data_IF_706224665415
#
_entry.id   IF_706224665415
#
_cell.length_a   1.000
_cell.length_b   1.000
_cell.length_c   1.000
_cell.angle_alpha   90.00
_cell.angle_beta   90.00
_cell.angle_gamma   90.00
#
_symmetry.space_group_name_H-M   'P 1'
#
loop_
_entity.id
_entity.type
_entity.pdbx_description
1 polymer ?
#
# COMPACT_ATOMS: atom_id res chain seq x y z
N UNK A 1 2.35 1.51 -7.34
CA UNK A 1 3.53 0.97 -8.19
C UNK A 1 2.71 0.47 -9.60
N UNK A 2 3.10 0.74 -10.70
CA UNK A 2 2.62 -0.26 -11.73
C UNK A 2 3.32 -1.64 -11.83
N UNK A 3 4.17 -1.89 -11.03
CA UNK A 3 4.50 -3.35 -11.35
C UNK A 3 4.10 -4.43 -9.80
N UNK A 4 2.98 -3.49 -8.94
CA UNK A 4 2.27 -3.93 -7.56
C UNK A 4 1.30 -4.77 -8.42
N UNK A 5 1.66 -6.35 -8.08
CA UNK A 5 1.03 -7.63 -8.62
C UNK A 5 -0.36 -7.55 -7.43
N UNK A 6 -0.55 -7.51 -6.71
CA UNK A 6 -1.72 -7.51 -5.49
C UNK A 6 -2.12 -6.09 -4.97
N UNK A 7 -3.64 -6.79 -4.80
CA UNK A 7 -4.12 -5.69 -4.20
C UNK A 7 -4.32 -5.23 -2.82
N UNK A 8 -3.90 -4.15 -2.70
CA UNK A 8 -3.67 -3.66 -1.23
C UNK A 8 -4.77 -3.89 -0.37
N UNK A 9 -6.07 -4.31 -0.59
CA UNK A 9 -7.14 -5.42 0.59
C UNK A 9 -6.66 -6.24 0.59
N UNK A 10 -6.27 -6.96 -0.18
CA UNK A 10 -5.62 -8.61 -0.45
C UNK A 10 -4.25 -8.59 0.76
N UNK A 11 -3.42 -7.45 0.39
CA UNK A 11 -2.30 -7.69 1.34
C UNK A 11 -2.55 -7.05 2.77
N UNK A 12 -3.32 -6.56 3.46
CA UNK A 12 -3.85 -6.33 4.18
C UNK A 12 -4.86 -7.57 5.16
N UNK A 13 -5.08 -8.07 3.97
CA UNK A 13 -6.11 -9.06 4.69
C UNK A 13 -5.09 -10.10 4.69
N UNK A 14 -4.38 -10.48 4.45
CA UNK A 14 -3.15 -11.58 4.75
C UNK A 14 -2.61 -11.22 6.16
N UNK A 15 -2.52 -9.98 6.62
CA UNK A 15 -2.18 -9.71 7.88
C UNK A 15 -2.89 -9.59 9.17
N UNK A 16 -2.14 -9.92 10.53
CA UNK A 16 -2.94 -9.74 11.74
C UNK A 16 -3.50 -8.42 11.77
N UNK A 17 -5.32 -8.56 12.01
CA UNK A 17 -6.10 -7.39 12.65
C UNK A 17 -5.67 -6.54 13.59
N UNK A 18 -4.79 -6.61 14.61
CA UNK A 18 -3.83 -5.94 15.55
C UNK A 18 -2.39 -5.50 15.63
N UNK A 19 -1.98 -6.09 13.99
CA UNK A 19 -0.47 -5.65 13.95
C UNK A 19 -0.93 -4.33 13.70
N UNK A 20 0.39 -3.83 13.43
CA UNK A 20 0.55 -2.08 13.13
C UNK A 20 0.77 -2.08 11.67
N UNK A 21 0.20 -0.89 11.00
CA UNK A 21 0.37 -1.07 9.65
C UNK A 21 1.16 0.34 9.44
N UNK A 22 1.96 0.80 8.38
CA UNK A 22 2.92 1.45 7.93
C UNK A 22 2.47 1.43 6.50
N UNK A 23 1.89 2.46 5.68
CA UNK A 23 1.83 2.92 4.25
C UNK A 23 3.10 4.10 3.96
N UNK A 24 3.50 3.39 2.26
CA UNK A 24 4.27 3.98 2.13
C UNK A 24 3.97 4.63 0.94
N UNK A 25 4.41 6.35 0.65
CA UNK A 25 3.11 6.26 -1.19
C UNK A 25 4.47 7.59 -1.34
N UNK A 26 4.71 7.32 -2.24
CA UNK A 26 5.85 7.99 -3.66
C UNK A 26 4.89 8.96 -3.90
N UNK A 27 6.44 10.06 -4.21
CA UNK A 27 6.12 11.03 -4.87
C UNK A 27 5.62 10.56 -6.36
N UNK A 28 4.66 11.74 -7.01
CA UNK A 28 3.87 11.40 -8.25
C UNK A 28 4.85 11.02 -9.88
N UNK A 29 6.18 11.26 -9.30
CA UNK A 29 6.80 10.26 -10.16
C UNK A 29 7.38 9.05 -9.59
N UNK A 30 6.71 8.50 -8.93
CA UNK A 30 7.27 7.28 -8.22
C UNK A 30 8.55 7.10 -7.56
N UNK A 31 8.64 5.73 -6.79
CA UNK A 31 10.01 5.56 -6.33
C UNK A 31 10.69 5.10 -7.35
N UNK A 32 12.53 5.50 -7.44
CA UNK A 32 13.58 4.61 -8.35
C UNK A 32 13.14 3.47 -7.44
N UNK A 33 14.05 2.88 -8.35
CA UNK A 33 14.47 1.01 -8.42
C UNK A 33 14.89 0.80 -7.49
N UNK A 34 15.98 1.84 -6.92
CA UNK A 34 16.63 1.35 -5.95
C UNK A 34 16.19 1.43 -4.25
N UNK A 35 15.36 2.36 -4.32
CA UNK A 35 14.09 2.76 -3.00
C UNK A 35 13.21 1.68 -2.77
N UNK A 36 12.65 1.13 -4.20
CA UNK A 36 12.16 0.31 -4.05
C UNK A 36 12.86 -1.30 -3.91
N UNK A 37 13.78 -1.86 -4.19
CA UNK A 37 14.30 -2.76 -3.45
C UNK A 37 14.94 -2.08 -1.65
N UNK A 38 15.44 -1.48 -1.63
CA UNK A 38 15.77 -0.60 -0.20
C UNK A 38 14.58 -0.90 0.97
N UNK A 39 13.23 -0.76 0.05
CA UNK A 39 12.02 -1.10 0.77
C UNK A 39 11.70 -2.58 1.08
N UNK A 40 12.11 -2.95 0.14
CA UNK A 40 11.68 -4.84 -0.16
C UNK A 40 12.65 -5.27 0.82
N UNK A 41 13.81 -5.33 0.84
CA UNK A 41 14.74 -5.22 1.40
C UNK A 41 14.65 -5.09 3.30
N UNK A 42 13.93 -4.22 3.62
CA UNK A 42 13.39 -3.78 5.17
C UNK A 42 11.61 -4.77 4.87
N UNK A 43 11.52 -5.17 4.35
CA UNK A 43 10.14 -5.76 4.56
C UNK A 43 8.81 -5.50 4.06
N UNK A 44 8.98 -4.08 3.20
CA UNK A 44 7.82 -3.77 2.93
C UNK A 44 7.37 -4.43 1.50
N UNK A 45 5.90 -4.27 1.29
CA UNK A 45 4.85 -5.50 0.03
C UNK A 45 4.70 -4.33 -0.68
N UNK A 46 4.81 -4.44 -1.67
CA UNK A 46 4.02 -3.64 -2.61
C UNK A 46 2.63 -3.78 -2.93
N UNK A 47 1.75 -3.10 -3.18
CA UNK A 47 0.11 -3.21 -3.25
C UNK A 47 0.10 -2.31 -4.28
N UNK A 48 -1.16 -2.46 -5.07
CA UNK A 48 -1.99 -2.04 -5.97
C UNK A 48 -3.74 -0.95 -5.61
N UNK A 49 -3.40 -0.19 -5.71
CA UNK A 49 -4.87 0.63 -5.74
C UNK A 49 -5.92 0.55 -7.00
N UNK A 50 -5.80 -0.23 -7.70
CA UNK A 50 -6.57 -0.59 -9.12
C UNK A 50 -5.35 -0.35 -9.81
N UNK A 51 -6.77 0.03 -10.89
CA UNK A 51 -5.86 0.03 -12.46
C UNK A 51 -5.43 1.99 -12.83
N UNK A 52 -5.99 2.72 -12.40
CA UNK A 52 -5.51 4.10 -12.48
C UNK A 52 -4.08 4.05 -11.79
N UNK A 53 -3.57 4.94 -12.53
CA UNK A 53 -2.85 5.99 -11.70
C UNK A 53 -2.83 7.50 -10.85
N UNK A 54 -2.74 7.03 -9.78
CA UNK A 54 -3.58 8.49 -8.62
C UNK A 54 -2.19 9.13 -8.61
N UNK A 55 -3.00 10.30 -8.36
CA UNK A 55 -1.87 11.63 -8.09
C UNK A 55 -1.26 11.26 -6.63
N UNK A 56 -0.57 11.78 -5.78
CA UNK A 56 0.22 11.19 -4.63
C UNK A 56 -0.71 11.45 -2.99
N UNK A 57 -1.65 12.85 -3.14
CA UNK A 57 -2.28 12.37 -2.02
C UNK A 57 -4.00 11.67 -2.35
N UNK A 58 -4.05 11.47 -3.26
CA UNK A 58 -5.14 10.61 -3.71
C UNK A 58 -4.69 9.35 -3.12
N UNK A 59 -3.93 8.91 -3.80
CA UNK A 59 -3.23 7.54 -3.23
C UNK A 59 -3.01 7.50 -2.19
N UNK A 60 -2.41 8.29 -1.01
CA UNK A 60 -2.61 8.22 0.37
C UNK A 60 -3.81 8.36 0.88
N UNK A 61 -4.88 9.16 0.90
CA UNK A 61 -6.25 8.67 1.51
C UNK A 61 -6.61 7.26 0.84
N UNK A 62 -6.89 7.37 -0.53
CA UNK A 62 -7.30 5.98 -0.66
C UNK A 62 -6.57 4.65 0.09
N UNK A 63 -5.23 4.79 0.20
CA UNK A 63 -4.74 3.73 1.19
C UNK A 63 -5.23 3.63 1.74
N UNK A 64 -5.35 4.79 3.27
CA UNK A 64 -5.88 5.19 4.29
C UNK A 64 -6.52 4.49 4.75
N UNK A 65 -7.82 4.77 3.63
CA UNK A 65 -9.39 4.52 3.74
C UNK A 65 -9.38 3.14 3.76
N UNK A 66 -8.99 1.95 3.13
CA UNK A 66 -8.77 0.68 2.65
C UNK A 66 -8.04 0.09 4.11
N UNK A 67 -7.25 0.86 4.29
CA UNK A 67 -6.37 -0.02 5.61
C UNK A 67 -7.50 0.21 7.17
N UNK A 68 -8.07 1.34 7.42
CA UNK A 68 -9.06 1.50 8.13
C UNK A 68 -10.36 0.63 8.22
N UNK A 69 -11.30 0.31 7.01
CA UNK A 69 -12.23 -0.16 6.42
C UNK A 69 -12.09 -1.43 6.75
N UNK A 70 -10.95 -1.99 6.42
CA UNK A 70 -10.87 -3.35 6.47
C UNK A 70 -10.39 -3.92 7.99
N UNK A 71 -10.34 -3.23 8.76
CA UNK A 71 -10.23 -3.67 10.18
C UNK A 71 -11.60 -3.12 11.33
N UNK A 72 -12.30 -2.39 10.58
CA UNK A 72 -13.63 -1.50 11.51
C UNK A 72 -14.53 -2.66 10.99
N UNK A 73 -14.63 -3.56 10.03
CA UNK A 73 -15.80 -4.43 9.88
C UNK A 73 -15.64 -6.06 10.32
N UNK A 74 -14.24 -6.57 11.29
CA UNK A 74 -14.04 -7.38 11.48
C UNK A 74 -13.87 -7.86 13.42
N UNK A 75 -13.79 -6.96 13.57
CA UNK A 75 -14.56 -6.65 15.10
C UNK A 75 -15.09 -7.63 15.54
#
# INVERSE_FOLDING_TARGET
DPRATAPLAQVLGARPHDAPVALLVGPDTGFADDELQAAADRGVTSAGLGDRMLRTETAAIAALALATSGREGRA
#
